data_IF_404991835267
#
_entry.id   IF_404991835267
#
_cell.length_a   1.000
_cell.length_b   1.000
_cell.length_c   1.000
_cell.angle_alpha   90.00
_cell.angle_beta   90.00
_cell.angle_gamma   90.00
#
_symmetry.space_group_name_H-M   'P 1'
#
loop_
_entity.id
_entity.type
_entity.pdbx_description
1 polymer ?
#
# COMPACT_ATOMS: atom_id res chain seq x y z
N UNK A 1 19.05 -29.38 4.18
CA UNK A 1 17.79 -29.06 3.31
C UNK A 1 17.33 -27.72 3.95
N UNK A 2 17.41 -26.31 2.98
CA UNK A 2 16.83 -25.48 3.61
C UNK A 2 15.51 -25.75 3.79
N UNK A 3 14.88 -25.27 5.42
CA UNK A 3 13.66 -25.12 5.42
C UNK A 3 13.05 -24.03 4.95
N UNK A 4 12.53 -24.57 3.56
CA UNK A 4 11.47 -23.82 2.51
C UNK A 4 10.23 -23.29 3.08
N UNK A 5 10.02 -22.63 4.06
CA UNK A 5 8.77 -21.93 4.42
C UNK A 5 8.17 -21.08 3.03
N UNK A 6 6.84 -21.18 3.38
CA UNK A 6 5.97 -20.82 1.83
C UNK A 6 6.33 -19.51 1.55
N UNK A 7 6.51 -19.17 0.36
CA UNK A 7 6.33 -18.08 -0.10
C UNK A 7 5.59 -16.68 0.29
N UNK A 8 4.15 -16.97 0.45
CA UNK A 8 2.91 -16.19 0.53
C UNK A 8 3.04 -15.92 1.83
N UNK A 9 3.68 -16.82 2.83
CA UNK A 9 3.53 -16.70 4.41
C UNK A 9 4.58 -15.62 4.68
N UNK A 10 5.78 -15.92 4.17
CA UNK A 10 7.13 -14.91 4.68
C UNK A 10 6.42 -13.49 4.15
N UNK A 11 5.79 -13.51 2.86
CA UNK A 11 5.42 -11.83 2.30
C UNK A 11 4.55 -11.26 2.88
N UNK A 12 3.29 -12.25 3.82
CA UNK A 12 2.11 -11.88 4.43
C UNK A 12 2.68 -11.77 5.62
N UNK A 13 4.23 -12.08 6.53
CA UNK A 13 4.45 -12.00 8.12
C UNK A 13 5.56 -11.01 8.11
N UNK A 14 6.28 -10.62 7.37
CA UNK A 14 7.16 -9.36 6.22
C UNK A 14 5.82 -8.04 6.22
N UNK A 15 5.25 -8.07 5.57
CA UNK A 15 4.40 -7.08 5.06
C UNK A 15 3.66 -6.64 6.59
N UNK A 16 3.20 -7.46 7.28
CA UNK A 16 2.69 -6.88 8.91
C UNK A 16 3.39 -6.30 9.12
N UNK A 17 4.84 -7.00 9.64
CA UNK A 17 5.95 -6.69 10.53
C UNK A 17 6.15 -4.83 9.74
N UNK A 18 6.41 -4.92 8.30
CA UNK A 18 7.30 -3.71 7.95
C UNK A 18 6.09 -2.37 8.04
N UNK A 19 5.00 -2.57 7.70
CA UNK A 19 3.91 -1.59 7.11
C UNK A 19 3.11 -1.06 8.73
N UNK A 20 3.04 -1.95 9.65
CA UNK A 20 2.86 -1.17 11.31
C UNK A 20 3.88 -0.53 11.39
N UNK A 21 5.49 -1.12 11.48
CA UNK A 21 6.73 -0.17 11.46
C UNK A 21 6.73 1.05 11.12
N UNK A 22 6.10 0.91 9.16
CA UNK A 22 5.95 2.12 8.56
C UNK A 22 4.63 3.22 9.58
N UNK A 23 3.91 2.68 9.84
CA UNK A 23 2.28 3.25 10.61
C UNK A 23 3.03 4.30 11.69
N UNK A 24 3.79 3.38 12.49
CA UNK A 24 4.51 3.90 13.82
C UNK A 24 5.36 5.07 13.55
N UNK A 25 6.80 4.49 12.56
CA UNK A 25 8.14 5.40 12.35
C UNK A 25 8.05 6.01 11.41
N UNK A 26 7.16 5.90 10.14
CA UNK A 26 7.56 6.21 8.98
C UNK A 26 8.19 5.72 8.18
N UNK A 27 8.08 5.57 6.78
CA UNK A 27 8.27 4.82 5.48
C UNK A 27 9.89 4.70 5.30
N UNK A 28 10.57 6.51 5.42
CA UNK A 28 11.89 6.21 5.12
C UNK A 28 13.19 5.91 6.24
N UNK A 29 12.37 6.20 7.41
CA UNK A 29 12.99 5.59 8.66
C UNK A 29 13.00 3.83 8.99
N UNK A 30 11.67 3.15 8.61
CA UNK A 30 11.30 2.12 8.60
C UNK A 30 12.48 1.19 7.22
N UNK A 31 12.91 1.97 6.03
CA UNK A 31 12.93 1.51 5.23
C UNK A 31 14.71 1.33 5.14
N UNK A 32 15.06 2.46 5.85
CA UNK A 32 16.54 2.44 5.70
C UNK A 32 16.59 1.48 7.42
N UNK A 33 16.32 1.58 8.16
CA UNK A 33 16.90 0.16 9.36
C UNK A 33 16.78 -1.01 8.35
N UNK A 34 15.66 -1.80 7.87
CA UNK A 34 15.23 -2.78 7.08
C UNK A 34 16.62 -3.29 6.45
N UNK A 35 17.28 -2.01 5.23
CA UNK A 35 18.04 -2.41 5.11
C UNK A 35 19.35 -2.51 5.40
N UNK A 36 19.88 -1.84 6.53
CA UNK A 36 21.15 -1.58 7.36
C UNK A 36 21.47 -3.28 8.42
N UNK A 37 20.21 -3.29 8.87
CA UNK A 37 20.24 -4.82 9.78
C UNK A 37 19.81 -6.15 8.93
N UNK A 38 19.70 -5.85 7.35
CA UNK A 38 19.13 -7.05 6.84
C UNK A 38 18.04 -7.75 7.40
N UNK A 39 16.85 -6.40 7.32
CA UNK A 39 15.07 -7.22 7.99
C UNK A 39 15.61 -7.14 9.24
N UNK A 40 16.23 -7.29 10.11
CA UNK A 40 16.57 -7.95 11.67
C UNK A 40 15.99 -6.68 12.12
N UNK A 41 15.73 -5.65 11.66
CA UNK A 41 15.00 -4.31 12.72
C UNK A 41 13.30 -4.91 12.81
N UNK A 42 12.88 -5.45 11.33
CA UNK A 42 11.27 -6.23 11.91
C UNK A 42 11.18 -6.59 12.96
N UNK A 43 11.93 -7.39 13.30
CA UNK A 43 11.73 -8.38 14.37
C UNK A 43 11.95 -7.97 15.68
N UNK A 44 12.62 -6.63 16.10
CA UNK A 44 12.51 -5.89 17.13
C UNK A 44 11.01 -5.01 17.33
N UNK A 45 10.19 -5.57 16.66
CA UNK A 45 8.66 -4.68 16.62
C UNK A 45 8.00 -4.82 18.19
N UNK A 46 7.67 -3.99 18.79
CA UNK A 46 6.54 -4.12 20.27
C UNK A 46 5.42 -5.32 19.92
N UNK A 47 4.62 -5.55 18.78
CA UNK A 47 3.89 -6.26 18.44
C UNK A 47 3.93 -7.03 17.18
N UNK A 48 5.66 -7.80 17.53
CA UNK A 48 5.41 -8.96 16.32
C UNK A 48 4.57 -10.16 17.26
N UNK A 49 4.48 -10.57 18.35
CA UNK A 49 3.90 -11.58 19.10
C UNK A 49 2.69 -11.09 18.35
N UNK A 50 1.54 -9.95 18.60
CA UNK A 50 0.73 -9.95 17.75
C UNK A 50 0.19 -10.58 16.72
N UNK A 51 1.19 -9.85 15.20
CA UNK A 51 1.72 -10.16 14.29
C UNK A 51 1.58 -11.67 14.14
N UNK A 52 2.65 -12.56 15.00
CA UNK A 52 2.88 -13.69 14.59
C UNK A 52 1.16 -14.79 14.92
N UNK A 53 0.82 -14.03 16.25
CA UNK A 53 -0.63 -15.08 16.14
C UNK A 53 -1.32 -14.87 15.12
N UNK A 54 -1.26 -14.38 14.10
CA UNK A 54 -2.29 -14.54 12.72
C UNK A 54 -2.36 -16.13 12.02
N UNK A 55 -0.80 -16.23 12.53
CA UNK A 55 -0.39 -17.46 11.55
C UNK A 55 -0.56 -18.80 12.57
N UNK A 56 -0.37 -20.10 12.09
CA UNK A 56 -0.27 -21.11 12.78
C UNK A 56 0.88 -21.62 13.55
N UNK A 57 1.71 -21.07 13.90
CA UNK A 57 2.94 -21.07 14.72
C UNK A 57 3.18 -21.51 15.82
N UNK A 58 1.69 -21.87 16.44
CA UNK A 58 2.53 -21.76 18.22
C UNK A 58 2.81 -23.75 18.32
N UNK A 59 2.85 -24.39 17.15
CA UNK A 59 3.39 -25.63 17.56
C UNK A 59 5.23 -25.81 17.16
N UNK A 60 4.97 -25.10 16.75
CA UNK A 60 6.41 -24.43 15.69
C UNK A 60 7.73 -25.14 16.86
N UNK A 61 8.63 -26.09 16.89
CA UNK A 61 10.04 -25.73 17.37
C UNK A 61 10.63 -24.80 17.39
N UNK A 62 10.92 -24.51 18.61
CA UNK A 62 12.21 -23.21 18.43
C UNK A 62 13.09 -22.72 17.78
N UNK A 63 13.64 -23.81 16.92
CA UNK A 63 14.78 -23.96 16.02
C UNK A 63 14.23 -23.79 15.05
N UNK A 64 13.19 -24.07 14.47
CA UNK A 64 12.25 -23.78 13.22
C UNK A 64 11.51 -22.06 13.42
N UNK A 65 11.13 -21.88 14.82
CA UNK A 65 10.53 -20.28 14.89
C UNK A 65 11.55 -19.39 14.47
N UNK A 66 12.92 -19.76 15.64
CA UNK A 66 14.33 -18.89 14.74
C UNK A 66 14.59 -19.15 13.32
N UNK A 67 14.46 -20.06 12.55
CA UNK A 67 14.64 -19.93 11.31
C UNK A 67 13.51 -19.34 10.20
N UNK A 68 12.29 -19.47 10.94
CA UNK A 68 11.24 -18.44 10.26
C UNK A 68 11.50 -17.66 10.01
N UNK A 69 11.87 -16.71 11.70
CA UNK A 69 12.19 -15.20 11.74
C UNK A 69 13.30 -14.37 11.01
N UNK A 70 14.31 -15.23 10.60
CA UNK A 70 15.29 -15.13 9.90
C UNK A 70 14.64 -15.15 9.02
N UNK A 71 14.16 -16.23 7.97
CA UNK A 71 13.42 -16.44 6.49
C UNK A 71 12.60 -14.73 6.42
N UNK A 72 11.54 -14.15 7.30
CA UNK A 72 10.78 -13.11 7.42
C UNK A 72 11.89 -11.82 7.26
N UNK A 73 12.81 -12.15 7.83
CA UNK A 73 13.78 -10.95 7.51
C UNK A 73 14.28 -10.62 6.40
N UNK A 74 15.39 -11.85 5.77
CA UNK A 74 16.03 -11.82 4.91
C UNK A 74 14.79 -11.39 3.61
N UNK A 75 13.79 -12.04 3.19
CA UNK A 75 12.35 -11.65 2.65
C UNK A 75 12.11 -10.02 2.13
N UNK A 76 11.96 -9.84 3.58
CA UNK A 76 11.70 -8.19 3.80
C UNK A 76 13.12 -7.38 3.42
N UNK A 77 14.20 -7.66 3.66
CA UNK A 77 15.59 -7.06 2.75
C UNK A 77 15.57 -7.12 1.47
N UNK A 78 15.21 -8.50 0.79
CA UNK A 78 15.40 -8.53 -0.63
C UNK A 78 14.87 -8.10 -1.49
N UNK A 79 12.94 -7.21 -0.47
CA UNK A 79 12.02 -7.17 -1.63
C UNK A 79 12.50 -4.98 -1.14
N UNK A 80 12.83 -4.64 -0.27
CA UNK A 80 13.62 -3.61 0.31
C UNK A 80 14.97 -3.22 -0.82
N UNK A 81 15.60 -4.01 -1.03
CA UNK A 81 16.83 -3.81 -2.34
C UNK A 81 16.48 -3.77 -3.60
N UNK A 82 15.18 -4.35 -4.00
CA UNK A 82 14.50 -4.08 -5.36
C UNK A 82 13.64 -3.01 -5.35
N UNK A 83 13.34 -2.38 -4.28
CA UNK A 83 12.86 -0.85 -4.52
C UNK A 83 11.09 -1.38 -4.34
N UNK A 84 10.73 -2.41 -4.18
CA UNK A 84 9.57 -3.33 -4.00
C UNK A 84 8.62 -3.05 -3.17
N UNK A 85 7.26 -3.46 -3.03
CA UNK A 85 6.31 -3.66 -2.02
C UNK A 85 6.46 -4.56 -1.17
N UNK A 86 6.57 -4.96 0.25
CA UNK A 86 5.65 -6.06 0.82
C UNK A 86 4.00 -5.88 0.67
N UNK A 87 3.33 -6.42 0.25
CA UNK A 87 2.14 -6.63 -0.20
C UNK A 87 1.35 -7.19 0.88
N UNK A 88 1.16 -8.35 0.93
CA UNK A 88 0.87 -9.08 2.20
C UNK A 88 -0.08 -9.63 1.08
N UNK A 89 -1.06 -10.71 2.20
CA UNK A 89 -2.15 -11.29 1.74
C UNK A 89 -3.28 -10.27 1.02
N UNK A 90 -3.73 -10.81 -0.42
CA UNK A 90 -4.98 -10.07 -0.23
C UNK A 90 -6.07 -10.56 -0.84
N UNK A 91 -7.34 -10.26 -0.26
CA UNK A 91 -8.43 -11.39 -0.17
C UNK A 91 -9.51 -10.83 -1.29
N UNK A 92 -9.72 -11.85 -2.38
CA UNK A 92 -10.60 -10.85 -3.85
C UNK A 92 -11.77 -10.38 -3.03
N UNK A 93 -12.52 -10.98 -1.75
CA UNK A 93 -14.12 -10.40 -1.18
C UNK A 93 -13.65 -9.03 -1.26
N UNK A 94 -12.61 -8.45 -0.58
CA UNK A 94 -12.33 -6.98 0.37
C UNK A 94 -13.00 -6.36 -0.94
N UNK A 95 -12.87 -6.44 -2.49
CA UNK A 95 -13.40 -5.59 -3.36
C UNK A 95 -14.70 -5.10 -3.17
N UNK A 96 -15.53 -5.63 -2.61
CA UNK A 96 -17.05 -5.59 -2.02
C UNK A 96 -16.97 -4.19 -1.67
N UNK A 97 -16.52 -4.65 -0.58
CA UNK A 97 -16.36 -3.35 0.89
C UNK A 97 -15.65 -2.09 0.41
N UNK A 98 -14.58 -2.17 -0.39
CA UNK A 98 -13.63 -1.62 -1.15
C UNK A 98 -12.58 -1.59 0.28
N UNK A 99 -12.50 -2.64 1.53
CA UNK A 99 -11.89 -2.28 2.69
C UNK A 99 -11.41 -3.66 3.27
N UNK A 100 -10.41 -4.28 3.57
CA UNK A 100 -10.31 -4.86 4.50
C UNK A 100 -11.00 -4.99 5.74
N UNK A 101 -10.91 -6.27 6.50
CA UNK A 101 -10.93 -6.05 8.07
C UNK A 101 -10.07 -4.58 9.25
N UNK A 102 -8.95 -4.84 8.71
CA UNK A 102 -7.93 -4.06 9.22
C UNK A 102 -8.22 -2.37 8.90
N UNK A 103 -8.53 -2.28 8.08
CA UNK A 103 -9.15 -0.92 7.46
C UNK A 103 -10.32 -0.33 7.75
N UNK A 104 -11.43 -1.64 8.25
CA UNK A 104 -12.50 -1.04 8.48
C UNK A 104 -13.21 0.42 9.50
N UNK A 105 -12.17 0.39 10.58
CA UNK A 105 -12.54 1.36 11.61
C UNK A 105 -11.72 2.49 10.81
N UNK A 106 -11.13 2.70 9.92
CA UNK A 106 -10.15 4.11 9.87
C UNK A 106 -11.10 4.90 8.79
N UNK A 107 -11.73 6.14 9.43
CA UNK A 107 -12.13 6.97 9.47
C UNK A 107 -11.01 8.02 8.04
N UNK A 108 -11.64 8.68 6.93
CA UNK A 108 -10.77 9.07 6.01
C UNK A 108 -11.58 10.52 5.88
N UNK A 109 -12.65 10.57 6.26
CA UNK A 109 -13.89 12.20 6.44
C UNK A 109 -13.15 13.30 6.89
N UNK A 110 -12.00 13.32 7.44
CA UNK A 110 -11.04 14.51 7.64
C UNK A 110 -10.44 14.76 6.45
N UNK A 111 -9.87 13.99 5.54
CA UNK A 111 -9.23 14.18 4.23
C UNK A 111 -10.21 14.62 3.05
N UNK A 112 -11.59 14.73 3.41
CA UNK A 112 -12.04 15.31 2.22
C UNK A 112 -11.99 16.84 2.49
N UNK A 113 -11.49 17.26 1.38
CA UNK A 113 -10.89 18.72 0.70
C UNK A 113 -11.43 18.67 -0.61
N UNK A 114 -12.16 19.30 -1.42
CA UNK A 114 -12.86 19.58 -2.86
C UNK A 114 -11.33 20.44 -3.28
N UNK A 115 -10.84 19.21 -4.90
CA UNK A 115 -9.96 19.64 -5.80
C UNK A 115 -10.23 19.06 -7.00
N UNK A 116 -9.56 20.88 -7.68
CA UNK A 116 -10.05 20.11 -9.55
C UNK A 116 -8.52 19.74 -9.61
N UNK A 117 -7.98 18.86 -10.88
CA UNK A 117 -6.75 18.57 -11.13
C UNK A 117 -6.81 19.02 -12.72
N UNK A 118 -5.69 20.35 -12.75
CA UNK A 118 -5.41 20.38 -14.21
C UNK A 118 -4.59 19.86 -14.51
N UNK A 119 -4.70 19.31 -16.47
CA UNK A 119 -3.48 18.78 -16.94
C UNK A 119 -3.79 16.63 -17.31
N UNK A 120 -4.88 16.53 -15.83
CA UNK A 120 -4.97 15.14 -16.12
C UNK A 120 -6.24 14.88 -17.48
N UNK A 121 -4.58 13.60 -17.88
CA UNK A 121 -5.02 12.98 -19.04
C UNK A 121 -5.35 11.30 -19.02
N UNK A 122 -4.78 10.74 -17.59
CA UNK A 122 -4.77 9.25 -17.20
C UNK A 122 -6.17 9.04 -17.18
N UNK A 123 -5.82 7.46 -18.11
CA UNK A 123 -7.03 6.25 -18.06
C UNK A 123 -8.05 6.19 -16.74
N UNK A 124 -9.52 6.38 -16.83
CA UNK A 124 -9.93 6.01 -15.72
C UNK A 124 -10.18 4.20 -15.40
N UNK A 125 -9.45 4.09 -13.91
CA UNK A 125 -9.58 2.71 -14.31
C UNK A 125 -9.63 1.78 -12.89
N UNK A 126 -10.80 0.81 -12.65
CA UNK A 126 -10.77 0.08 -11.05
C UNK A 126 -11.24 0.92 -10.40
N UNK A 127 -11.43 -0.03 -9.13
CA UNK A 127 -12.00 0.63 -7.78
C UNK A 127 -10.49 0.55 -6.43
N UNK A 128 -10.83 1.52 -6.04
CA UNK A 128 -9.50 1.45 -4.79
C UNK A 128 -9.93 0.50 -3.38
N UNK A 129 -9.21 0.07 -3.04
CA UNK A 129 -9.12 -1.46 -1.82
C UNK A 129 -8.59 -1.18 -0.50
N UNK A 130 -8.58 -0.31 0.31
CA UNK A 130 -8.15 -0.17 1.20
C UNK A 130 -7.63 -0.94 2.43
N UNK A 131 -6.47 -1.27 2.82
CA UNK A 131 -5.65 -2.46 3.82
C UNK A 131 -4.94 -1.89 4.80
N UNK A 132 -5.06 -0.62 4.82
CA UNK A 132 -4.28 0.14 5.97
C UNK A 132 -3.94 -1.12 7.08
N UNK A 133 -3.23 -1.09 8.01
CA UNK A 133 -1.69 -0.65 7.50
C UNK A 133 -1.03 -1.32 6.32
N UNK A 134 -1.05 -2.25 5.47
CA UNK A 134 -1.03 -2.97 4.26
C UNK A 134 -1.19 -1.84 3.37
N UNK A 135 -0.53 -2.07 2.18
CA UNK A 135 -0.74 -1.17 1.32
C UNK A 135 -1.87 -1.06 0.61
N UNK A 136 -2.73 0.11 0.47
CA UNK A 136 -4.11 -0.03 -0.73
C UNK A 136 -3.47 -0.74 -1.95
N UNK A 137 -4.46 -1.14 -2.30
CA UNK A 137 -4.36 -2.27 -4.07
C UNK A 137 -6.00 -1.57 -5.03
N UNK A 138 -5.80 -2.08 -5.82
CA UNK A 138 -6.75 -1.47 -7.30
C UNK A 138 -7.34 -2.69 -7.63
N UNK A 139 -8.72 -3.02 -7.54
CA UNK A 139 -9.26 -4.15 -8.23
C UNK A 139 -10.18 -3.61 -9.85
N UNK A 140 -10.36 -4.38 -10.53
CA UNK A 140 -10.69 -4.15 -11.77
C UNK A 140 -11.76 -5.12 -12.11
N UNK A 141 -12.55 -5.37 -13.13
CA UNK A 141 -13.42 -6.44 -14.22
C UNK A 141 -12.79 -6.55 -15.85
N UNK A 142 -11.33 -6.06 -15.81
CA UNK A 142 -10.62 -5.88 -17.12
C UNK A 142 -9.37 -5.75 -17.12
N UNK A 143 -8.48 -6.23 -17.76
CA UNK A 143 -7.58 -5.87 -18.15
C UNK A 143 -7.05 -4.08 -17.78
N UNK A 144 -6.14 -3.92 -17.18
CA UNK A 144 -5.45 -2.57 -16.99
C UNK A 144 -4.70 -2.17 -18.96
N UNK A 145 -5.06 -0.33 -18.92
CA UNK A 145 -4.20 -0.48 -19.58
C UNK A 145 -3.03 0.45 -19.22
N UNK A 146 -1.65 0.30 -20.17
CA UNK A 146 -0.59 0.83 -20.11
C UNK A 146 0.05 1.43 -19.12
N UNK A 147 0.78 1.68 -18.40
CA UNK A 147 1.53 3.09 -17.34
C UNK A 147 0.49 3.66 -16.33
N UNK A 148 0.35 4.74 -15.95
CA UNK A 148 -0.25 4.83 -15.12
C UNK A 148 -1.57 5.76 -15.00
N UNK A 149 -2.57 5.20 -14.13
CA UNK A 149 -3.94 4.87 -14.33
C UNK A 149 -4.56 5.80 -12.90
N UNK A 150 -5.87 6.44 -13.81
CA UNK A 150 -6.56 7.57 -12.12
C UNK A 150 -7.29 6.39 -12.08
N UNK A 151 -7.53 6.36 -10.51
CA UNK A 151 -8.62 5.51 -9.98
C UNK A 151 -9.68 5.95 -10.19
N UNK A 152 -10.84 5.18 -10.97
CA UNK A 152 -11.85 5.31 -11.60
C UNK A 152 -12.81 5.76 -10.03
N UNK A 153 -12.91 4.74 -9.25
CA UNK A 153 -13.73 4.04 -8.22
C UNK A 153 -12.68 4.55 -6.48
N UNK A 154 -13.25 5.93 -6.48
CA UNK A 154 -12.69 5.96 -4.79
C UNK A 154 -13.29 6.10 -3.66
N UNK A 155 -14.74 5.29 -3.69
CA UNK A 155 -15.71 5.53 -2.16
C UNK A 155 -15.25 4.53 -1.27
N UNK A 156 -14.35 3.71 -1.71
CA UNK A 156 -13.45 3.51 -0.37
C UNK A 156 -13.21 4.23 0.54
N UNK A 157 -12.50 5.22 0.59
CA UNK A 157 -12.12 6.37 1.35
C UNK A 157 -14.00 7.17 2.09
N UNK A 158 -14.65 7.31 1.37
CA UNK A 158 -16.11 7.47 1.98
C UNK A 158 -16.48 9.05 0.90
N UNK A 159 -15.22 9.63 -0.06
CA UNK A 159 -15.86 10.41 -0.76
C UNK A 159 -15.34 10.23 -2.10
N UNK A 160 -15.35 11.27 -3.21
CA UNK A 160 -14.54 11.28 -4.11
C UNK A 160 -13.69 11.83 -4.56
N UNK A 161 -12.33 11.67 -4.00
CA UNK A 161 -11.31 11.93 -4.90
C UNK A 161 -10.21 11.92 -6.20
N UNK A 162 -9.74 12.38 -6.92
CA UNK A 162 -8.40 12.09 -7.68
C UNK A 162 -7.52 11.29 -7.16
N UNK A 163 -7.11 10.61 -7.72
CA UNK A 163 -5.98 9.68 -7.18
C UNK A 163 -5.71 8.81 -8.51
N UNK A 164 -3.72 8.46 -8.63
CA UNK A 164 -3.54 8.01 -9.80
C UNK A 164 -2.38 6.77 -8.87
N UNK A 165 -2.63 5.98 -9.99
CA UNK A 165 -1.43 4.84 -9.63
C UNK A 165 -0.48 4.24 -10.55
N UNK A 166 0.79 4.58 -10.35
CA UNK A 166 1.47 3.37 -10.49
C UNK A 166 1.61 2.17 -10.62
N UNK A 167 1.44 1.26 -11.45
CA UNK A 167 1.27 -0.06 -11.58
C UNK A 167 2.77 -0.45 -10.85
N UNK A 168 3.14 -1.00 -9.94
CA UNK A 168 4.41 -2.35 -10.01
C UNK A 168 3.91 -3.61 -10.16
N UNK A 169 2.87 -4.28 -9.72
CA UNK A 169 2.23 -5.48 -10.06
C UNK A 169 0.86 -5.28 -10.41
N UNK A 170 1.15 -6.41 -11.93
CA UNK A 170 -0.40 -6.37 -12.18
C UNK A 170 -0.87 -8.32 -12.45
N UNK A 171 -2.11 -8.57 -11.84
CA UNK A 171 -2.70 -9.94 -11.75
C UNK A 171 -3.73 -9.98 -12.18
N UNK A 172 -3.56 -10.99 -13.09
CA UNK A 172 -4.77 -11.68 -12.90
C UNK A 172 -5.55 -12.67 -11.99
N UNK A 173 -6.00 -12.16 -10.86
CA UNK A 173 -6.60 -13.40 -9.78
C UNK A 173 -7.96 -14.29 -10.20
N UNK A 174 -8.48 -13.81 -10.94
CA UNK A 174 -9.84 -14.91 -11.31
C UNK A 174 -9.90 -14.42 -13.56
N UNK A 175 -10.76 -14.76 -14.04
CA UNK A 175 -11.05 -15.24 -15.18
C UNK A 175 -11.48 -13.49 -15.46
N UNK A 176 -12.29 -12.61 -14.45
CA UNK A 176 -13.02 -11.69 -14.77
C UNK A 176 -12.10 -10.13 -13.75
N UNK A 177 -11.24 -10.99 -12.95
CA UNK A 177 -10.60 -10.00 -11.84
C UNK A 177 -9.09 -9.76 -12.07
N UNK A 178 -9.19 -8.22 -12.03
CA UNK A 178 -7.70 -8.02 -12.14
C UNK A 178 -6.81 -7.11 -10.94
N UNK A 179 -5.99 -7.73 -10.67
CA UNK A 179 -5.57 -7.01 -8.85
C UNK A 179 -4.70 -6.27 -9.15
N UNK A 180 -4.18 -4.47 -8.97
CA UNK A 180 -2.71 -3.91 -9.07
C UNK A 180 -2.54 -3.50 -8.07
N UNK A 181 -1.22 -3.58 -7.52
CA UNK A 181 -0.29 -2.92 -6.71
C UNK A 181 0.59 -2.04 -7.10
N UNK A 182 1.29 -1.08 -6.32
CA UNK A 182 2.19 -0.19 -6.77
C UNK A 182 1.88 1.20 -5.69
N UNK A 183 2.23 2.18 -6.22
CA UNK A 183 2.31 3.77 -5.51
C UNK A 183 1.46 4.39 -6.23
N UNK A 184 0.44 5.41 -5.00
CA UNK A 184 -0.39 5.71 -5.11
C UNK A 184 0.37 7.46 -5.28
N UNK A 185 -0.48 8.09 -5.76
CA UNK A 185 -0.04 9.39 -6.01
C UNK A 185 -1.16 10.33 -5.69
N UNK A 186 -1.22 10.83 -4.16
CA UNK A 186 -2.49 11.66 -3.98
C UNK A 186 -2.37 13.14 -3.82
N UNK A 187 -3.37 13.99 -4.25
CA UNK A 187 -3.25 15.61 -3.94
C UNK A 187 -3.40 16.03 -2.26
N UNK A 188 -2.77 16.05 -1.79
CA UNK A 188 -2.81 16.52 -0.21
C UNK A 188 -3.18 18.27 0.18
N UNK A 189 -4.50 18.66 0.80
CA UNK A 189 -4.51 20.09 1.08
C UNK A 189 -3.38 20.59 1.50
N UNK A 190 -2.97 21.79 1.76
CA UNK A 190 -1.84 23.16 2.31
C UNK A 190 -2.03 22.70 3.88
N UNK A 191 -3.52 22.27 4.39
CA UNK A 191 -3.46 22.73 6.01
C UNK A 191 -3.46 21.02 6.71
N UNK A 192 -3.16 19.86 5.46
CA UNK A 192 -3.26 18.65 5.58
C UNK A 192 -1.79 17.79 5.62
N UNK A 193 -1.47 17.07 7.31
CA UNK A 193 0.15 16.64 7.14
C UNK A 193 0.08 15.44 6.12
N UNK A 194 0.71 15.15 5.48
CA UNK A 194 1.24 13.39 4.64
C UNK A 194 0.95 12.46 5.81
N UNK A 195 1.13 12.63 6.96
CA UNK A 195 0.82 11.40 7.80
C UNK A 195 -0.57 11.13 7.83
N UNK A 196 -1.82 12.01 7.99
CA UNK A 196 -3.05 12.00 7.94
C UNK A 196 -3.53 10.90 6.33
N UNK A 197 -2.54 11.06 5.31
CA UNK A 197 -3.06 10.11 4.12
C UNK A 197 -2.21 8.58 4.34
N UNK A 198 -1.24 9.03 4.70
CA UNK A 198 -0.18 7.87 5.35
C UNK A 198 -0.74 6.64 6.33
N UNK A 199 -1.92 7.14 6.74
CA UNK A 199 -2.64 6.36 8.10
C UNK A 199 -4.18 5.59 6.95
N UNK A 200 -4.03 6.20 5.67
CA UNK A 200 -5.02 5.29 5.19
C UNK A 200 -4.71 4.67 4.11
N UNK A 201 -3.79 5.07 2.86
CA UNK A 201 -2.77 4.87 1.56
C UNK A 201 -1.43 4.98 2.31
N UNK A 202 -1.42 3.57 2.86
CA UNK A 202 0.33 3.89 3.60
C UNK A 202 1.50 3.98 2.13
N UNK A 203 1.38 3.12 1.13
CA UNK A 203 1.90 3.17 0.32
C UNK A 203 1.41 4.38 -1.47
N UNK A 204 1.09 5.74 -0.43
CA UNK A 204 1.06 6.91 -1.44
C UNK A 204 2.08 7.85 -1.33
N UNK A 205 2.46 8.11 -2.33
CA UNK A 205 3.05 9.65 -2.56
C UNK A 205 1.98 11.38 -2.75
N UNK A 206 2.34 11.77 -1.72
CA UNK A 206 1.48 13.32 -0.85
C UNK A 206 2.30 14.15 -1.89
N UNK A 207 1.71 14.73 -2.43
CA UNK A 207 1.97 16.30 -3.06
C UNK A 207 0.66 17.50 -2.78
N UNK A 208 1.38 18.38 -2.49
CA UNK A 208 0.13 19.84 -2.29
C UNK A 208 -0.33 20.74 -3.54
N UNK A 209 0.76 21.18 -4.40
CA UNK A 209 0.92 21.98 -5.40
C UNK A 209 0.84 20.92 -6.62
N UNK A 210 1.72 20.32 -7.01
CA UNK A 210 1.48 19.42 -8.44
C UNK A 210 2.39 18.20 -8.36
N UNK A 211 1.70 17.25 -9.58
CA UNK A 211 2.79 16.12 -9.32
C UNK A 211 3.45 16.08 -11.04
N UNK A 212 4.31 15.49 -10.99
CA UNK A 212 4.89 15.36 -12.65
C UNK A 212 5.06 13.76 -12.67
N UNK A 213 4.32 13.41 -14.13
CA UNK A 213 4.05 11.78 -14.14
C UNK A 213 4.74 11.55 -15.16
N UNK A 214 4.97 10.57 -16.08
CA UNK A 214 5.92 9.94 -16.95
C UNK A 214 4.16 9.27 -17.77
N UNK A 215 4.02 10.04 -19.36
CA UNK A 215 2.77 8.83 -19.89
C UNK A 215 3.55 9.20 -21.49
N UNK A 216 3.84 8.20 -21.93
CA UNK A 216 3.68 7.91 -23.38
C UNK A 216 5.34 8.48 -23.88
N UNK A 217 6.24 8.74 -22.83
CA UNK A 217 7.51 9.13 -22.75
C UNK A 217 7.65 10.38 -22.21
N UNK A 218 6.21 11.66 -22.69
CA UNK A 218 6.04 12.50 -22.05
C UNK A 218 5.57 12.73 -20.37
N UNK A 219 6.92 14.42 -20.07
CA UNK A 219 5.94 14.81 -18.69
C UNK A 219 4.80 15.05 -18.66
N UNK A 220 3.68 14.58 -17.50
CA UNK A 220 2.47 14.67 -17.79
C UNK A 220 2.39 15.93 -16.48
N UNK A 221 1.99 17.46 -16.01
CA UNK A 221 1.55 18.27 -15.20
C UNK A 221 0.64 17.51 -14.35
N UNK A 222 0.33 17.41 -13.57
CA UNK A 222 -0.66 17.43 -13.10
C UNK A 222 -0.91 18.41 -11.66
N UNK A 223 -1.65 19.64 -11.89
CA UNK A 223 -1.55 20.93 -11.12
C UNK A 223 -2.44 21.04 -9.93
N UNK A 224 -2.73 21.40 -9.14
CA UNK A 224 -3.87 20.94 -7.97
C UNK A 224 -4.73 22.42 -7.23
N UNK A 225 -5.99 22.67 -7.68
CA UNK A 225 -6.74 23.85 -7.36
C UNK A 225 -7.71 23.54 -6.51
N UNK A 226 -6.99 24.04 -4.91
CA UNK A 226 -8.00 23.49 -3.65
C UNK A 226 -9.13 24.52 -3.86
N UNK A 227 -10.46 23.88 -3.67
CA UNK A 227 -11.61 24.95 -3.23
C UNK A 227 -11.71 25.22 -1.93
N UNK A 228 -12.84 26.32 -1.72
CA UNK A 228 -13.13 26.75 0.12
C UNK A 228 -14.05 25.51 0.39
N UNK A 229 -13.53 24.69 1.92
CA UNK A 229 -15.01 24.44 2.14
C UNK A 229 -16.35 24.86 2.41
N UNK A 230 -16.95 24.75 1.25
CA UNK A 230 -18.26 25.08 1.54
C UNK A 230 -19.18 24.67 3.39
N UNK A 231 -19.57 25.85 3.61
CA UNK A 231 -19.68 25.96 5.23
C UNK A 231 -20.92 25.27 5.28
#
# INVERSE_FOLDING_TARGET
>A
MKNEFHPQLLEDAAAWLFWTLVSRDGFELTLKNVLQTRGQSLLNHPEREIIFRRYPLGEMPASTFSAFCSAVAEHAHARAVREENLTGMIYSEDRFSGRTSSAAGISAAHLDFPVTVEGDSFPRYGSLCLRAPLPAVVFADSPPPEGVLRIADTRALGFSMPLWLSPQMVSQVESRLWLLTGIFFIPVHPELTDRHWKKVIPNGVCARERIIMEKDGEAVSLDFHWQSRAH
#
